data_IF_664765367118
#
_entry.id   IF_664765367118
#
_cell.length_a   1.000
_cell.length_b   1.000
_cell.length_c   1.000
_cell.angle_alpha   90.00
_cell.angle_beta   90.00
_cell.angle_gamma   90.00
#
_symmetry.space_group_name_H-M   'P 1'
#
loop_
_entity.id
_entity.type
_entity.pdbx_description
1 polymer ?
#
# COMPACT_ATOMS: atom_id res chain seq x y z
N UNK A 1 11.74 -10.33 0.07
CA UNK A 1 10.76 -9.62 0.23
C UNK A 1 9.77 -10.14 -0.23
N UNK A 2 8.98 -10.29 0.69
CA UNK A 2 7.48 -11.24 0.85
C UNK A 2 6.66 -9.82 -0.04
N UNK A 3 5.54 -10.81 -1.10
CA UNK A 3 4.54 -9.99 -1.71
C UNK A 3 3.57 -10.50 -1.08
N UNK A 4 2.87 -9.12 -0.93
CA UNK A 4 1.62 -9.44 -0.04
C UNK A 4 0.77 -8.67 -1.45
N UNK A 5 -0.62 -9.47 -1.11
CA UNK A 5 -1.97 -9.22 -1.99
C UNK A 5 -2.79 -7.78 -1.33
N UNK A 6 -3.05 -6.59 -2.22
CA UNK A 6 -3.83 -5.82 -1.63
C UNK A 6 -5.04 -5.66 -2.50
N UNK A 7 -6.29 -5.65 -2.33
CA UNK A 7 -7.34 -4.93 -3.34
C UNK A 7 -7.22 -3.17 -3.51
N UNK A 8 -7.17 -3.07 -4.59
CA UNK A 8 -7.77 -1.30 -4.73
C UNK A 8 -8.70 -0.86 -4.11
N UNK A 9 -8.97 0.14 -3.68
CA UNK A 9 -9.96 1.03 -2.62
C UNK A 9 -11.04 1.34 -3.74
N UNK A 10 -10.63 1.63 -4.96
CA UNK A 10 -11.76 2.16 -5.77
C UNK A 10 -12.11 0.84 -6.54
N UNK A 11 -11.83 -0.25 -7.02
CA UNK A 11 -12.42 -0.92 -7.99
C UNK A 11 -12.64 -2.91 -7.17
N UNK A 12 -11.61 -3.01 -6.44
CA UNK A 12 -11.69 -4.20 -5.86
C UNK A 12 -10.48 -5.27 -6.71
N UNK A 13 -10.21 -4.80 -7.56
CA UNK A 13 -8.84 -5.58 -8.47
C UNK A 13 -7.86 -5.63 -7.31
N UNK A 14 -7.25 -6.88 -7.64
CA UNK A 14 -6.24 -7.80 -6.83
C UNK A 14 -4.66 -6.92 -6.95
N UNK A 15 -3.93 -6.61 -6.30
CA UNK A 15 -2.58 -5.78 -6.69
C UNK A 15 -1.32 -6.93 -5.83
N UNK A 16 -0.44 -6.59 -6.38
CA UNK A 16 0.52 -7.58 -5.54
C UNK A 16 1.87 -6.10 -4.94
N UNK A 17 2.21 -6.73 -4.27
CA UNK A 17 2.80 -5.16 -3.65
C UNK A 17 4.36 -6.30 -2.85
N UNK A 18 5.63 -5.64 -3.05
CA UNK A 18 6.20 -6.00 -2.29
C UNK A 18 6.65 -5.74 -1.19
N UNK A 19 6.79 -6.26 0.15
CA UNK A 19 7.19 -5.29 1.09
C UNK A 19 8.24 -5.75 2.20
N UNK A 20 9.32 -5.01 2.83
CA UNK A 20 10.19 -5.22 3.35
C UNK A 20 9.61 -6.86 4.61
N UNK A 21 11.56 -6.57 4.83
CA UNK A 21 10.69 -8.41 5.66
C UNK A 21 10.07 -7.82 7.22
N UNK A 22 9.08 -8.53 7.69
CA UNK A 22 8.51 -7.69 8.97
C UNK A 22 7.60 -7.21 8.49
N UNK A 23 7.55 -6.10 7.39
CA UNK A 23 6.60 -4.75 7.37
C UNK A 23 4.78 -5.68 7.51
N UNK A 24 4.17 -4.77 8.00
CA UNK A 24 2.67 -4.54 8.14
C UNK A 24 1.91 -3.94 7.48
N UNK A 25 0.86 -4.12 6.57
CA UNK A 25 0.32 -2.84 6.25
C UNK A 25 -0.94 -2.45 7.30
N UNK A 26 -0.57 -1.24 7.08
CA UNK A 26 -1.77 -0.61 8.04
C UNK A 26 -2.78 0.28 7.55
N UNK A 27 -2.62 0.68 6.61
CA UNK A 27 -3.51 1.76 5.86
C UNK A 27 -3.77 1.38 4.15
N UNK A 28 -4.69 0.86 3.11
CA UNK A 28 -4.67 1.05 2.09
C UNK A 28 -5.53 1.84 1.44
N UNK A 29 -5.43 2.93 1.05
CA UNK A 29 -6.61 4.15 0.66
C UNK A 29 -6.29 4.90 -0.83
N UNK A 30 -7.60 5.50 -1.33
CA UNK A 30 -7.53 6.13 -2.84
C UNK A 30 -7.78 7.41 -2.19
N UNK A 31 -7.94 8.16 -1.64
CA UNK A 31 -8.39 9.31 -0.98
C UNK A 31 -7.29 10.33 -0.75
N UNK A 32 -6.35 9.64 0.46
CA UNK A 32 -5.04 10.61 -0.15
C UNK A 32 -3.85 9.88 0.68
N UNK A 33 -2.69 10.82 0.08
CA UNK A 33 -1.82 9.81 0.72
C UNK A 33 -1.34 10.80 2.05
N UNK A 34 -1.58 9.52 3.33
CA UNK A 34 -1.33 10.08 4.51
C UNK A 34 0.15 9.88 4.69
N UNK A 35 0.61 11.08 5.65
CA UNK A 35 1.94 11.09 6.02
C UNK A 35 2.48 9.81 7.06
N UNK A 36 3.57 9.50 6.77
CA UNK A 36 3.83 8.43 7.88
C UNK A 36 4.52 9.23 9.38
N UNK A 37 3.77 8.54 10.26
CA UNK A 37 3.77 9.12 11.42
C UNK A 37 4.99 8.83 12.68
N UNK A 38 5.79 8.00 11.59
CA UNK A 38 7.48 7.77 12.16
C UNK A 38 8.48 7.18 11.14
N UNK A 39 9.77 7.22 11.72
CA UNK A 39 10.77 6.51 10.45
C UNK A 39 10.74 5.08 10.02
N UNK A 40 9.69 4.17 11.20
CA UNK A 40 9.19 2.72 10.70
C UNK A 40 8.33 2.83 9.93
N UNK A 41 7.78 3.71 9.72
CA UNK A 41 6.44 4.35 8.51
C UNK A 41 7.21 4.41 7.32
N UNK A 42 6.37 4.23 5.96
CA UNK A 42 6.27 4.74 4.81
C UNK A 42 4.67 4.37 4.00
N UNK A 43 4.73 5.84 3.22
CA UNK A 43 4.13 5.19 2.01
C UNK A 43 4.48 5.15 0.86
N UNK A 44 3.74 4.24 -0.23
CA UNK A 44 4.34 3.78 -1.38
C UNK A 44 2.80 4.16 -2.15
N UNK A 45 2.84 5.09 -3.26
CA UNK A 45 1.76 4.77 -4.38
C UNK A 45 1.74 3.56 -4.96
N UNK A 46 1.06 2.78 -5.59
CA UNK A 46 0.60 1.71 -6.31
C UNK A 46 -0.49 1.83 -7.38
N UNK A 47 -0.54 1.32 -8.01
CA UNK A 47 -1.39 1.50 -9.45
C UNK A 47 -1.81 0.01 -9.34
N UNK A 48 -3.08 0.42 -9.32
CA UNK A 48 -3.87 -1.41 -10.28
C UNK A 48 -3.85 -1.46 -11.32
N UNK A 49 -4.24 -2.50 -12.41
CA UNK A 49 -4.80 -3.15 -13.05
C UNK A 49 -5.47 -1.78 -14.44
N UNK A 50 -6.27 -1.76 -13.14
CA UNK A 50 -7.46 -0.37 -14.06
C UNK A 50 -7.19 1.07 -13.57
N UNK A 51 -6.01 1.16 -13.56
CA UNK A 51 -4.99 2.71 -13.81
C UNK A 51 -5.63 3.65 -12.34
N UNK A 52 -5.53 2.85 -11.28
CA UNK A 52 -5.96 3.67 -10.26
C UNK A 52 -5.02 3.44 -9.26
N UNK A 53 -4.37 4.74 -8.67
CA UNK A 53 -3.54 5.36 -8.22
C UNK A 53 -3.65 5.13 -6.81
N UNK A 54 -3.44 4.42 -5.60
CA UNK A 54 -3.62 4.28 -4.38
C UNK A 54 -2.79 4.31 -3.19
N UNK A 55 -2.58 4.61 -2.59
CA UNK A 55 -1.84 4.84 -1.17
C UNK A 55 -1.38 3.56 -0.73
N UNK A 56 0.00 2.79 -0.19
CA UNK A 56 -0.09 2.14 0.58
C UNK A 56 0.17 2.68 1.73
N UNK A 57 0.20 2.69 2.95
CA UNK A 57 1.09 2.89 4.05
C UNK A 57 0.93 0.86 4.97
N UNK A 58 2.67 0.97 5.08
CA UNK A 58 3.20 -0.02 6.13
C UNK A 58 4.06 0.27 6.75
N UNK A 59 4.68 -0.47 7.67
CA UNK A 59 5.52 -0.34 9.10
C UNK A 59 6.35 -1.80 9.02
N UNK A 60 7.44 -1.04 9.12
CA UNK A 60 8.45 -2.35 9.81
C UNK A 60 9.38 -2.43 11.03
#
# INVERSE_FOLDING_TARGET
MPITDLHCPRCGSDVKMGLPMGATVKSVTAASRQEPTSDTQKVRTVECRNDHEFFVRFEW
#
